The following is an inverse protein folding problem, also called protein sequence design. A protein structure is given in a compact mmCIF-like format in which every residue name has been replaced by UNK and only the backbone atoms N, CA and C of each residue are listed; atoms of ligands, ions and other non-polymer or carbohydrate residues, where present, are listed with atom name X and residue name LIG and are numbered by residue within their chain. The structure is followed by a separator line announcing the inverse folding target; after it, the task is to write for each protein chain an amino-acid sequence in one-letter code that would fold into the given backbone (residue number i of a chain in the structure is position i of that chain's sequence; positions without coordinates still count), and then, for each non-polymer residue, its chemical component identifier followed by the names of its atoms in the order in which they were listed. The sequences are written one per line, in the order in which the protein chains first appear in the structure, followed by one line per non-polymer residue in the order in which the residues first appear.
data_IF_128579719620
#
_entry.id   IF_128579719620
#
_cell.length_a   1.000
_cell.length_b   1.000
_cell.length_c   1.000
_cell.angle_alpha   90.00
_cell.angle_beta   90.00
_cell.angle_gamma   90.00
#
_symmetry.space_group_name_H-M   'P 1'
#
loop_
_entity.id
_entity.type
_entity.pdbx_description
1 polymer ?
#
# COMPACT_ATOMS: atom_id res chain seq x y z
N UNK A 1 -14.36 4.76 -4.98
CA UNK A 1 -13.10 4.53 -6.20
C UNK A 1 -12.12 3.48 -5.31
N UNK A 2 -11.50 2.66 -5.41
CA UNK A 2 -10.01 2.06 -4.52
C UNK A 2 -8.83 2.55 -4.60
N UNK A 3 -8.24 3.46 -3.72
CA UNK A 3 -7.31 3.87 -3.65
C UNK A 3 -6.58 3.13 -2.56
N UNK A 4 -5.10 2.92 -3.53
CA UNK A 4 -3.66 2.25 -2.91
C UNK A 4 -3.01 3.45 -1.75
N UNK A 5 -2.51 2.17 -1.22
CA UNK A 5 -1.70 3.26 -0.09
C UNK A 5 -0.03 2.66 0.01
N UNK A 6 0.93 3.14 -0.16
CA UNK A 6 2.40 3.31 -0.19
C UNK A 6 3.01 4.31 0.77
N UNK A 7 4.08 3.76 1.25
CA UNK A 7 5.10 4.94 2.40
C UNK A 7 5.59 5.46 0.96
N UNK A 8 6.10 7.18 1.45
CA UNK A 8 7.08 7.84 0.93
C UNK A 8 8.73 7.23 0.32
N UNK A 9 8.72 6.18 1.27
CA UNK A 9 10.16 5.54 0.81
C UNK A 9 10.55 4.58 -0.16
N UNK A 10 9.53 3.39 -0.30
CA UNK A 10 8.82 3.13 -1.27
C UNK A 10 9.08 4.06 -3.01
N UNK A 11 7.80 5.16 -2.61
CA UNK A 11 8.16 5.66 -3.86
C UNK A 11 9.16 6.60 -4.11
N UNK A 12 9.86 6.83 -3.36
CA UNK A 12 11.32 7.38 -3.33
C UNK A 12 12.18 6.65 -4.53
N UNK A 13 12.17 4.91 -3.99
CA UNK A 13 12.59 4.18 -4.55
C UNK A 13 12.25 3.71 -6.15
N UNK A 14 10.95 3.60 -6.49
CA UNK A 14 10.07 2.77 -7.33
C UNK A 14 8.93 3.97 -8.60
N UNK A 15 9.50 5.26 -7.81
CA UNK A 15 8.49 6.35 -8.45
C UNK A 15 6.70 6.30 -7.92
N UNK A 16 5.73 7.23 -8.16
CA UNK A 16 4.75 7.21 -7.81
C UNK A 16 3.67 6.74 -9.38
N UNK A 17 3.01 5.47 -8.79
CA UNK A 17 1.96 5.09 -9.91
C UNK A 17 0.74 6.63 -10.50
N UNK A 18 1.06 6.99 -11.58
CA UNK A 18 0.13 8.17 -11.85
C UNK A 18 -1.51 7.30 -12.70
N UNK A 19 -1.33 6.31 -12.91
CA UNK A 19 -2.44 5.54 -13.38
C UNK A 19 -2.63 3.80 -13.08
N UNK A 20 -3.85 3.20 -12.99
CA UNK A 20 -4.03 1.85 -12.71
C UNK A 20 -3.02 0.96 -13.19
N UNK A 21 -2.70 1.39 -14.74
CA UNK A 21 -2.31 0.43 -15.47
C UNK A 21 -0.14 0.29 -14.99
N UNK A 22 -0.42 1.33 -14.25
CA UNK A 22 1.03 1.42 -13.99
C UNK A 22 1.32 0.57 -12.62
N UNK A 23 -0.09 0.26 -11.67
CA UNK A 23 0.41 -0.62 -10.10
C UNK A 23 0.87 -2.02 -10.77
N UNK A 24 0.78 -2.43 -12.05
CA UNK A 24 1.56 -3.66 -12.70
C UNK A 24 2.99 -3.85 -12.48
N UNK A 25 3.56 -2.64 -12.50
CA UNK A 25 5.12 -2.93 -12.08
C UNK A 25 5.72 -2.26 -11.11
N UNK A 26 4.61 -2.02 -9.79
CA UNK A 26 4.73 -2.64 -8.42
C UNK A 26 4.84 -3.59 -7.95
N UNK A 27 5.87 -3.28 -6.84
CA UNK A 27 5.43 -5.01 -5.55
C UNK A 27 3.92 -4.64 -5.29
N UNK A 28 2.97 -5.22 -5.17
CA UNK A 28 1.73 -5.18 -4.54
C UNK A 28 1.12 -6.24 -3.34
N UNK A 29 0.86 -6.04 -2.24
CA UNK A 29 0.54 -7.00 -1.15
C UNK A 29 -0.83 -6.98 -1.12
N UNK A 30 -1.07 -8.12 -1.59
CA UNK A 30 -2.25 -8.49 -1.36
C UNK A 30 -3.33 -8.46 -0.03
N UNK A 31 -4.24 -7.67 0.52
CA UNK A 31 -4.76 -8.09 1.66
C UNK A 31 -6.23 -8.92 0.92
N UNK A 32 -7.07 -9.95 1.98
CA UNK A 32 -8.34 -10.55 1.93
C UNK A 32 -8.45 -9.98 2.37
N UNK A 33 -9.68 -10.13 2.85
CA UNK A 33 -10.88 -11.07 4.05
C UNK A 33 -11.45 -11.67 3.71
N UNK A 34 -12.18 -11.89 2.87
CA UNK A 34 -13.01 -13.10 1.60
C UNK A 34 -12.44 -13.91 0.72
N UNK A 35 -11.42 -14.21 0.96
CA UNK A 35 -10.51 -15.17 0.34
C UNK A 35 -10.40 -14.47 -1.44
N UNK A 36 -11.19 -13.19 -2.21
CA UNK A 36 -10.65 -12.98 -3.54
C UNK A 36 -10.19 -12.00 -3.36
N UNK A 37 -8.54 -11.83 -3.08
CA UNK A 37 -7.92 -10.66 -3.39
C UNK A 37 -7.08 -10.42 -4.89
N UNK A 38 -7.36 -11.52 -5.56
CA UNK A 38 -6.27 -11.73 -6.92
C UNK A 38 -6.73 -10.39 -7.40
N UNK A 39 -7.84 -9.44 -7.83
CA UNK A 39 -7.88 -8.64 -8.56
C UNK A 39 -8.58 -7.22 -7.48
N UNK A 40 -7.52 -6.56 -8.12
CA UNK A 40 -8.39 -4.85 -7.96
C UNK A 40 -9.00 -4.51 -9.12
N UNK A 41 -9.86 -3.98 -8.49
CA UNK A 41 -11.61 -3.15 -9.46
C UNK A 41 -11.59 -1.82 -9.43
N UNK A 42 -10.83 -1.03 -10.02
CA UNK A 42 -10.75 0.73 -10.35
C UNK A 42 -12.22 0.68 -11.49
N UNK A 43 -12.34 1.49 -11.22
CA UNK A 43 -13.48 2.52 -12.23
C UNK A 43 -13.38 4.27 -12.02
N UNK A 44 -12.78 4.07 -13.64
CA UNK A 44 -12.26 5.56 -13.75
C UNK A 44 -14.03 5.78 -14.45
N UNK A 45 -14.69 6.78 -14.33
CA UNK A 45 -16.10 7.36 -15.48
C UNK A 45 -16.83 5.83 -15.47
N UNK A 46 -17.24 5.97 -16.99
CA UNK A 46 -17.98 4.49 -16.71
C UNK A 46 -17.17 3.12 -17.02
N UNK A 47 -15.91 3.27 -17.09
CA UNK A 47 -14.80 2.27 -17.23
C UNK A 47 -14.42 1.73 -16.04
N UNK A 48 -14.25 0.28 -15.92
CA UNK A 48 -14.30 -1.16 -15.01
C UNK A 48 -12.99 -1.25 -15.37
N UNK A 49 -11.85 -1.17 -14.40
CA UNK A 49 -10.84 -1.32 -14.88
C UNK A 49 -10.39 -2.84 -13.64
N UNK A 50 -9.98 -4.11 -14.27
CA UNK A 50 -10.24 -5.34 -13.28
C UNK A 50 -8.74 -5.78 -13.43
N UNK A 51 -7.97 -5.59 -12.31
CA UNK A 51 -6.60 -5.70 -12.91
C UNK A 51 -5.93 -7.14 -11.41
N UNK A 52 -5.26 -8.30 -12.39
CA UNK A 52 -4.75 -9.28 -11.63
C UNK A 52 -3.89 -8.79 -11.06
N UNK A 53 -3.63 -9.45 -9.80
CA UNK A 53 -2.48 -8.95 -9.08
C UNK A 53 -1.42 -10.09 -8.34
N UNK A 54 -0.05 -9.72 -8.90
CA UNK A 54 0.65 -10.98 -8.53
C UNK A 54 1.25 -10.32 -7.31
N UNK A 55 0.57 -10.27 -5.80
CA UNK A 55 0.90 -10.32 -4.84
C UNK A 55 2.33 -11.42 -3.79
N UNK A 56 2.96 -10.81 -4.01
CA UNK A 56 4.04 -12.06 -3.58
C UNK A 56 3.53 -12.04 -1.61
N UNK A 57 2.99 -11.43 -1.55
CA UNK A 57 2.23 -11.42 0.54
C UNK A 57 0.72 -11.94 -0.14
N UNK A 58 0.23 -12.60 0.62
CA UNK A 58 -1.82 -12.67 1.03
C UNK A 58 -1.27 -12.30 2.62
N UNK A 59 -1.92 -11.34 2.81
CA UNK A 59 -2.61 -11.05 4.39
C UNK A 59 -3.91 -10.90 4.91
N UNK A 60 -4.36 -11.58 5.58
CA UNK A 60 -5.46 -11.28 5.96
C UNK A 60 -5.49 -10.11 7.42
N UNK A 61 -4.63 -9.58 7.86
CA UNK A 61 -4.47 -8.80 8.95
C UNK A 61 -4.03 -7.31 8.43
N UNK A 62 -5.42 -6.61 8.40
CA UNK A 62 -4.78 -5.42 8.24
C UNK A 62 -3.55 -4.40 8.96
N UNK A 63 -3.57 -4.72 10.33
CA UNK A 63 -2.44 -4.20 10.66
C UNK A 63 -1.33 -4.60 10.38
N UNK A 64 -0.96 -6.15 9.70
CA UNK A 64 0.43 -6.34 9.45
C UNK A 64 0.60 -5.67 7.82
N UNK A 65 -0.44 -5.58 7.00
CA UNK A 65 -0.72 -4.72 5.67
C UNK A 65 -0.16 -3.09 6.02
N UNK A 66 -0.76 -2.49 7.09
CA UNK A 66 0.04 -1.39 7.73
C UNK A 66 1.62 -1.01 7.90
N UNK A 67 1.99 -2.11 8.33
CA UNK A 67 3.55 -2.46 8.78
C UNK A 67 4.38 -2.56 8.12
N UNK A 68 3.56 -3.35 6.72
CA UNK A 68 4.63 -3.63 5.78
C UNK A 68 4.40 -2.17 4.35
N UNK A 69 3.15 -1.76 4.47
CA UNK A 69 3.70 -0.37 3.82
C UNK A 69 4.37 0.41 4.45
N UNK A 70 4.48 0.49 5.84
CA UNK A 70 5.33 1.91 6.52
C UNK A 70 6.72 1.00 6.54
N UNK A 71 7.01 0.04 6.60
CA UNK A 71 8.31 -0.84 6.23
C UNK A 71 8.46 -0.82 4.47
N UNK A 72 7.57 -0.49 3.60
CA UNK A 72 8.67 0.24 2.82
C UNK A 72 8.23 -0.81 1.08
N UNK A 73 7.55 -2.13 1.96
CA UNK A 73 7.38 -3.50 1.20
C UNK A 73 6.72 -3.22 -0.24
N UNK A 74 5.97 -1.97 -0.24
CA UNK A 74 4.99 -2.15 -1.83
C UNK A 74 3.93 -0.96 -1.45
N UNK A 75 2.80 -1.49 -2.35
CA UNK A 75 1.49 -0.71 -2.38
C UNK A 75 0.47 -2.11 -1.82
N UNK A 76 -0.33 -1.71 -1.37
CA UNK A 76 -1.59 -2.22 -1.12
C UNK A 76 -2.83 -1.04 -1.04
N UNK A 77 -4.25 -2.17 -1.12
CA UNK A 77 -5.53 -1.92 -0.73
C UNK A 77 -5.69 -2.50 0.77
N UNK A 78 -6.47 -1.41 1.45
CA UNK A 78 -6.24 -1.44 2.85
C UNK A 78 -8.03 -0.86 3.54
N UNK A 79 -8.27 -0.59 4.35
CA UNK A 79 -9.57 0.11 4.88
C UNK A 79 -9.04 1.31 5.48
N UNK A 80 -9.24 2.44 4.77
CA UNK A 80 -8.62 3.58 5.72
C UNK A 80 -8.45 3.74 6.81
N UNK A 81 -9.51 3.40 7.19
CA UNK A 81 -9.76 3.30 9.06
C UNK A 81 -8.10 2.66 9.76
N UNK A 82 -7.53 2.05 9.29
CA UNK A 82 -6.63 1.37 9.89
C UNK A 82 -4.98 2.24 9.84
N UNK A 83 -5.12 3.21 8.69
CA UNK A 83 -3.68 3.69 8.30
C UNK A 83 -4.73 5.62 8.48
N UNK A 84 -5.53 5.78 9.25
CA UNK A 84 -5.69 7.51 9.31
C UNK A 84 -4.50 8.03 10.02
N UNK A 85 -3.71 7.42 10.98
CA UNK A 85 -3.17 8.26 11.51
C UNK A 85 -1.40 8.14 11.50
N UNK A 86 -1.57 7.59 10.28
CA UNK A 86 -0.23 7.51 9.57
C UNK A 86 -0.24 8.16 8.13
N UNK A 87 -1.64 8.56 7.57
CA UNK A 87 -1.68 9.49 6.54
C UNK A 87 -1.60 10.91 7.02
N UNK A 88 -1.84 11.12 8.43
CA UNK A 88 -2.19 12.74 8.93
C UNK A 88 -0.28 12.95 9.38
N UNK A 89 0.04 12.24 9.60
CA UNK A 89 1.31 12.08 10.02
C UNK A 89 2.44 11.74 8.48
N UNK A 90 1.99 12.15 7.44
CA UNK A 90 2.60 11.50 6.17
C UNK A 90 3.51 10.25 5.80
N UNK A 91 3.38 9.52 6.96
CA UNK A 91 4.45 8.18 6.85
C UNK A 91 3.49 7.31 5.66
N UNK A 92 2.16 7.30 5.32
CA UNK A 92 2.15 7.02 3.71
C UNK A 92 1.06 8.22 3.69
N UNK A 93 0.99 7.82 2.02
CA UNK A 93 -0.07 8.89 0.73
C UNK A 93 -0.76 7.66 0.00
N UNK A 94 -2.00 8.35 -0.11
CA UNK A 94 -2.90 7.61 -0.88
C UNK A 94 -2.86 7.79 -2.93
N UNK A 95 -2.59 7.26 -3.17
CA UNK A 95 -2.57 6.92 -4.89
C UNK A 95 -3.62 7.40 -5.41
N UNK A 96 -3.76 7.45 -6.73
CA UNK A 96 -4.47 8.01 -7.97
C UNK A 96 -5.80 8.55 -7.26
N UNK A 97 -5.69 9.90 -6.92
CA UNK A 97 -6.08 10.47 -6.15
C UNK A 97 -6.88 11.85 -7.19
N UNK A 98 -6.43 11.16 -8.54
CA UNK A 98 -6.94 12.65 -9.54
C UNK A 98 -6.18 13.62 -9.43
N UNK A 99 -5.39 13.94 -8.33
CA UNK A 99 -4.75 15.46 -8.29
C UNK A 99 -2.66 14.86 -8.54
N UNK A 100 -2.09 15.18 -9.12
CA UNK A 100 -0.59 14.58 -9.50
C UNK A 100 -0.01 15.15 -8.10
N UNK A 101 0.60 14.53 -7.22
CA UNK A 101 0.53 15.17 -5.71
C UNK A 101 1.91 15.90 -6.34
N UNK A 102 2.27 16.65 -6.05
CA UNK A 102 3.47 17.54 -6.39
C UNK A 102 4.74 16.85 -5.34
N UNK A 103 5.44 16.83 -6.10
CA UNK A 103 6.57 16.47 -5.27
C UNK A 103 6.86 16.71 -3.89
N UNK A 104 6.29 16.81 -2.60
CA UNK A 104 6.67 17.39 -1.43
C UNK A 104 7.88 16.44 -1.02
N UNK A 105 8.86 17.48 -1.49
CA UNK A 105 10.24 16.50 -0.89
C UNK A 105 10.21 16.78 0.59
N UNK A 106 9.78 16.34 0.95
CA UNK A 106 9.54 16.29 2.63
C UNK A 106 11.09 15.61 3.39
N UNK A 107 11.89 16.35 3.35
CA UNK A 107 12.99 16.59 3.99
C UNK A 107 13.19 15.42 5.01
N UNK A 108 14.53 14.69 5.01
CA UNK A 108 14.67 13.86 5.97
C UNK A 108 13.83 12.71 6.63
N UNK A 109 13.95 11.57 6.00
CA UNK A 109 12.76 10.47 7.26
C UNK A 109 14.26 10.19 8.37
N UNK A 110 14.35 9.96 9.13
CA UNK A 110 15.15 10.10 9.87
C UNK A 110 15.07 8.60 10.08
N UNK A 111 16.15 7.41 10.10
CA UNK A 111 15.89 6.02 10.00
C UNK A 111 15.58 5.64 11.14
N UNK A 112 14.56 4.88 11.70
CA UNK A 112 13.73 4.50 12.95
C UNK A 112 14.36 3.25 12.52
N UNK A 113 15.19 2.87 13.62
CA UNK A 113 15.55 1.51 13.56
C UNK A 113 14.70 0.83 14.17
N UNK A 114 13.93 -0.38 13.77
CA UNK A 114 12.90 -1.22 13.59
C UNK A 114 12.97 -2.30 14.40
N UNK A 115 12.67 -2.97 16.09
CA UNK A 115 13.25 -3.46 16.40
C UNK A 115 11.97 -4.89 16.45
N UNK A 116 12.88 -5.89 15.56
CA UNK A 116 11.80 -7.02 14.81
C UNK A 116 11.17 -7.88 16.30
N UNK A 117 10.17 -7.91 16.50
CA UNK A 117 9.52 -8.17 17.57
C UNK A 117 9.19 -9.87 17.23
N UNK A 118 10.45 -11.03 17.20
CA UNK A 118 9.83 -12.28 17.03
C UNK A 118 8.24 -12.87 17.25
N UNK A 119 7.30 -13.02 16.43
CA UNK A 119 5.94 -13.53 16.68
C UNK A 119 6.08 -15.05 16.77
N UNK A 120 6.13 -15.51 18.41
CA UNK A 120 6.44 -17.28 18.73
C UNK A 120 5.05 -18.03 17.63
N UNK A 121 5.83 -19.10 17.06
CA UNK A 121 4.64 -20.08 16.03
C UNK A 121 4.12 -20.85 17.32
N UNK A 122 2.44 -20.63 17.70
CA UNK A 122 2.29 -21.46 18.18
C UNK A 122 2.57 -22.91 17.75
N UNK A 123 2.87 -23.87 17.96
CA UNK A 123 2.49 -25.56 17.84
C UNK A 123 1.13 -26.11 19.20
N UNK A 124 0.24 -26.12 18.29
CA UNK A 124 0.08 -27.70 18.90
C UNK A 124 -1.58 -27.64 18.29
#
# INVERSE_FOLDING_TARGET
MLRPFAAPTYLGQRGQPLRPAALREHECIRFSLSGHADRWTFRKDCERIAMPIAGRYRVSSSLVVRDALLAGFGLSLIPRLYVQAELAEGRLVELLNGRPTRRRSTRSIRRASWPARRVPSSTL
#
